data_IF_515835819403
#
_entry.id   IF_515835819403
#
_cell.length_a   1.000
_cell.length_b   1.000
_cell.length_c   1.000
_cell.angle_alpha   90.00
_cell.angle_beta   90.00
_cell.angle_gamma   90.00
#
_symmetry.space_group_name_H-M   'P 1'
#
loop_
_entity.id
_entity.type
_entity.pdbx_description
1 polymer ?
#
# COMPACT_ATOMS: atom_id res chain seq x y z
N UNK A 1 29.80 3.33 -7.59
CA UNK A 1 29.55 3.23 -6.40
C UNK A 1 28.74 2.84 -6.09
N UNK A 2 28.16 1.59 -5.47
CA UNK A 2 26.72 0.61 -4.81
C UNK A 2 26.52 0.86 -3.56
N UNK A 3 25.10 0.74 -3.46
CA UNK A 3 24.98 0.80 -2.21
C UNK A 3 23.71 0.21 -1.94
N UNK A 4 23.57 -0.65 -0.94
CA UNK A 4 22.20 -1.49 -0.22
C UNK A 4 21.83 -1.09 0.81
N UNK A 5 20.27 -0.90 0.74
CA UNK A 5 19.88 0.33 2.07
C UNK A 5 18.38 -0.38 2.52
N UNK A 6 18.34 -0.75 3.62
CA UNK A 6 17.13 -1.23 4.86
C UNK A 6 16.36 0.35 4.89
N UNK A 7 14.75 0.50 4.65
CA UNK A 7 14.18 1.29 5.26
C UNK A 7 13.67 0.48 6.82
N UNK A 8 14.39 1.70 7.22
CA UNK A 8 14.13 1.48 9.06
C UNK A 8 12.79 1.85 9.78
N UNK A 9 12.21 2.70 9.50
CA UNK A 9 10.51 3.65 9.44
C UNK A 9 9.88 2.47 9.31
N UNK A 10 9.91 1.75 8.09
CA UNK A 10 8.63 0.77 7.55
C UNK A 10 8.71 -0.23 8.46
N UNK A 11 9.68 -0.54 8.94
CA UNK A 11 10.04 -1.74 9.90
C UNK A 11 8.86 -1.81 11.42
N UNK A 12 8.52 -0.63 11.82
CA UNK A 12 7.55 -0.14 12.76
C UNK A 12 6.19 -0.53 12.07
N UNK A 13 5.96 -0.57 10.50
CA UNK A 13 4.82 -1.43 10.44
C UNK A 13 4.78 -2.34 10.12
N UNK A 14 5.66 -3.03 10.33
CA UNK A 14 5.80 -4.40 9.04
C UNK A 14 5.93 -4.61 8.10
N UNK A 15 6.22 -3.40 7.35
CA UNK A 15 6.77 -2.95 6.10
C UNK A 15 8.56 -3.03 5.68
N UNK A 16 8.37 -4.12 4.86
CA UNK A 16 10.49 -4.74 4.92
C UNK A 16 10.70 -4.35 3.59
N UNK A 17 11.71 -2.43 3.48
CA UNK A 17 12.00 -1.57 2.61
C UNK A 17 13.45 -2.33 2.01
N UNK A 18 13.57 -2.62 1.01
CA UNK A 18 15.12 -2.62 1.00
C UNK A 18 15.25 -2.28 -0.49
N UNK A 19 16.77 -1.30 -0.43
CA UNK A 19 16.89 -0.66 -1.81
C UNK A 19 18.59 -1.29 -2.21
N UNK A 20 18.59 -1.12 -3.74
CA UNK A 20 19.82 -0.93 -4.29
C UNK A 20 20.42 -0.01 -4.73
N UNK A 21 21.08 0.78 -4.78
CA UNK A 21 21.63 2.00 -5.40
C UNK A 21 22.73 1.92 -6.74
N UNK A 22 22.89 2.05 -7.56
CA UNK A 22 24.12 2.60 -8.66
C UNK A 22 24.54 3.73 -8.50
N UNK A 23 24.97 4.45 -8.01
CA UNK A 23 25.75 6.00 -8.47
C UNK A 23 26.48 5.99 -9.29
N UNK A 24 25.95 6.54 -10.81
CA UNK A 24 26.57 6.60 -12.00
C UNK A 24 27.35 8.08 -12.00
N UNK A 25 26.96 8.54 -12.17
CA UNK A 25 28.21 9.78 -11.82
C UNK A 25 28.18 10.67 -11.03
N UNK A 26 28.43 11.79 -10.61
CA UNK A 26 28.31 12.74 -10.00
C UNK A 26 26.87 13.14 -9.57
N UNK A 27 26.18 13.20 -10.78
CA UNK A 27 24.36 13.87 -10.26
C UNK A 27 24.05 12.54 -10.41
N UNK A 28 23.98 11.48 -10.66
CA UNK A 28 23.05 10.56 -11.29
C UNK A 28 22.61 9.35 -10.40
N UNK A 29 21.52 8.95 -9.98
CA UNK A 29 22.14 7.64 -9.37
C UNK A 29 20.77 6.76 -10.41
N UNK A 30 21.06 5.31 -10.18
CA UNK A 30 19.29 4.27 -10.37
C UNK A 30 19.70 4.21 -8.93
N UNK A 31 18.18 3.88 -8.85
CA UNK A 31 18.06 2.59 -6.96
C UNK A 31 16.51 1.99 -8.08
N UNK A 32 16.39 0.45 -7.32
CA UNK A 32 15.44 -0.33 -7.28
C UNK A 32 15.07 -0.73 -5.98
N UNK A 33 13.65 0.13 -5.36
CA UNK A 33 13.48 -0.51 -4.18
C UNK A 33 12.49 -1.84 -4.03
N UNK A 34 12.91 -2.48 -3.10
CA UNK A 34 11.70 -3.97 -3.04
C UNK A 34 11.24 -3.72 -2.22
N UNK A 35 9.88 -3.85 -1.72
CA UNK A 35 9.35 -3.52 0.01
C UNK A 35 7.88 -4.72 -0.50
N UNK A 36 8.34 -5.40 0.90
CA UNK A 36 6.72 -6.22 0.86
C UNK A 36 6.66 -5.98 3.08
N UNK A 37 5.33 -6.60 2.79
CA UNK A 37 4.03 -6.67 3.88
C UNK A 37 3.80 -8.21 4.08
N UNK A 38 4.47 -9.14 5.11
CA UNK A 38 3.32 -10.29 4.69
C UNK A 38 1.85 -9.98 5.73
N UNK A 39 1.38 -10.73 4.85
CA UNK A 39 -0.34 -11.04 5.38
C UNK A 39 -0.79 -11.33 7.00
N UNK A 40 -0.77 -10.34 7.28
CA UNK A 40 -1.46 -10.40 8.57
C UNK A 40 -2.29 -9.23 9.04
N UNK A 41 -2.74 -9.37 10.00
CA UNK A 41 -3.08 -7.92 11.45
C UNK A 41 -2.88 -6.65 10.48
N UNK A 42 -3.64 -5.71 10.80
CA UNK A 42 -3.29 -4.25 10.10
C UNK A 42 -2.41 -3.47 11.12
N UNK A 43 -1.29 -3.07 10.84
CA UNK A 43 -0.55 -1.82 11.64
C UNK A 43 -1.39 -0.90 11.99
N UNK A 44 -0.88 -0.87 13.33
CA UNK A 44 -1.59 0.65 14.32
C UNK A 44 -3.01 0.33 14.22
N UNK A 45 -3.45 -0.74 14.70
CA UNK A 45 -4.83 -1.03 14.86
C UNK A 45 -5.43 -0.08 15.31
N UNK A 46 -4.59 0.37 17.31
CA UNK A 46 -5.44 1.30 18.03
C UNK A 46 -5.61 2.94 17.04
N UNK A 47 -4.81 3.19 16.21
CA UNK A 47 -4.82 4.46 15.89
C UNK A 47 -6.14 4.29 14.87
N UNK A 48 -6.27 3.07 14.36
CA UNK A 48 -7.12 3.19 13.27
C UNK A 48 -8.45 3.30 13.62
N UNK A 49 -8.74 2.12 15.11
CA UNK A 49 -9.93 2.29 15.62
C UNK A 49 -10.46 3.78 16.72
N UNK A 50 -9.25 4.62 17.14
CA UNK A 50 -9.46 5.44 17.34
C UNK A 50 -9.80 6.78 16.29
N UNK A 51 -9.41 6.44 15.06
CA UNK A 51 -9.97 7.19 13.76
C UNK A 51 -11.80 6.96 13.87
N UNK A 52 -11.82 5.36 13.58
CA UNK A 52 -13.33 5.25 13.73
C UNK A 52 -14.45 5.83 14.33
N UNK A 53 -13.93 6.61 15.88
CA UNK A 53 -14.94 7.39 16.53
C UNK A 53 -15.99 6.41 17.21
N UNK A 54 -15.39 5.17 17.19
CA UNK A 54 -16.53 3.94 18.07
C UNK A 54 -17.35 3.39 17.22
N UNK A 55 -17.36 3.95 15.40
CA UNK A 55 -18.52 2.87 14.65
C UNK A 55 -17.86 0.85 14.89
N UNK A 56 -18.55 0.40 15.52
CA UNK A 56 -18.75 -0.57 15.74
C UNK A 56 -18.18 -1.69 14.26
N UNK A 57 -19.04 -1.44 13.22
CA UNK A 57 -18.40 -1.94 12.32
C UNK A 57 -17.05 -2.05 11.23
N UNK A 58 -16.93 -0.72 11.44
CA UNK A 58 -15.31 -0.18 11.19
C UNK A 58 -14.63 -0.89 12.05
N UNK A 59 -14.85 -0.97 13.41
CA UNK A 59 -13.49 -1.28 14.47
C UNK A 59 -13.73 -2.85 13.99
N UNK A 60 -14.67 -3.51 13.54
CA UNK A 60 -14.72 -5.09 13.41
C UNK A 60 -14.16 -5.46 12.00
N UNK A 61 -14.32 -4.50 11.25
CA UNK A 61 -13.61 -4.71 9.88
C UNK A 61 -12.07 -4.43 10.23
N UNK A 62 -11.32 -3.48 10.79
CA UNK A 62 -10.24 -3.54 11.07
C UNK A 62 -9.72 -4.64 12.15
N UNK A 63 -10.17 -5.02 13.13
CA UNK A 63 -9.73 -6.39 14.13
C UNK A 63 -9.16 -7.40 13.03
N UNK A 64 -10.50 -7.81 12.92
CA UNK A 64 -10.56 -9.19 11.21
C UNK A 64 -9.42 -9.03 10.20
N UNK A 65 -9.72 -7.66 9.75
CA UNK A 65 -8.66 -8.08 8.17
C UNK A 65 -7.45 -7.48 8.25
N UNK A 66 -7.00 -8.65 7.63
CA UNK A 66 -5.76 -9.06 7.05
C UNK A 66 -5.10 -8.20 5.91
N UNK A 67 -4.04 -7.56 5.96
CA UNK A 67 -3.35 -7.10 4.82
C UNK A 67 -2.08 -7.72 4.52
N UNK A 68 -1.76 -8.22 3.13
CA UNK A 68 0.11 -7.91 2.94
C UNK A 68 0.01 -6.94 1.63
N UNK A 69 1.63 -6.58 1.26
CA UNK A 69 2.03 -6.16 0.21
C UNK A 69 3.40 -6.36 -0.36
N UNK A 70 3.40 -6.49 -1.95
CA UNK A 70 4.52 -6.53 -2.33
C UNK A 70 4.83 -5.11 -3.15
N UNK A 71 5.62 -4.05 -3.39
CA UNK A 71 5.95 -3.18 -4.13
C UNK A 71 7.47 -3.40 -4.72
N UNK A 72 7.09 -3.09 -6.17
CA UNK A 72 8.29 -2.95 -6.94
C UNK A 72 8.76 -1.16 -7.61
N UNK A 73 9.83 -0.90 -7.49
CA UNK A 73 10.28 0.78 -7.29
C UNK A 73 11.36 1.35 -8.12
N UNK A 74 11.82 1.14 -9.20
CA UNK A 74 12.82 1.85 -9.87
C UNK A 74 12.66 3.42 -10.05
N UNK A 75 13.96 4.16 -9.60
CA UNK A 75 13.91 5.25 -9.77
C UNK A 75 14.95 5.43 -10.08
N UNK A 76 14.92 6.84 -10.99
CA UNK A 76 15.87 7.71 -11.35
C UNK A 76 16.57 9.10 -10.40
N UNK A 77 17.65 9.29 -9.73
CA UNK A 77 17.41 10.31 -8.64
C UNK A 77 18.97 10.84 -9.63
N UNK A 78 18.45 12.70 -9.36
CA UNK A 78 19.06 13.62 -9.70
C UNK A 78 19.44 14.39 -8.36
N UNK A 79 20.84 14.57 -7.89
CA UNK A 79 21.28 15.37 -7.02
C UNK A 79 21.44 16.84 -7.03
N UNK A 80 21.38 17.63 -6.60
CA UNK A 80 21.02 18.93 -6.54
C UNK A 80 22.58 19.65 -6.06
N UNK A 81 23.29 18.31 -5.20
CA UNK A 81 24.21 19.27 -4.32
C UNK A 81 25.59 18.97 -5.53
N UNK A 82 26.12 20.89 -5.19
CA UNK A 82 27.92 20.47 -5.90
C UNK A 82 28.80 19.56 -5.04
N UNK A 83 28.53 18.39 -3.82
CA UNK A 83 29.61 17.54 -3.17
C UNK A 83 29.78 16.45 -3.94
N UNK A 84 28.63 15.87 -4.98
CA UNK A 84 28.80 14.85 -5.72
C UNK A 84 28.63 14.12 -5.15
N UNK A 85 28.63 12.77 -6.21
CA UNK A 85 28.85 11.01 -5.72
C UNK A 85 27.65 11.11 -4.85
N UNK A 86 26.56 11.17 -4.80
CA UNK A 86 24.87 10.87 -4.49
C UNK A 86 25.03 11.36 -3.23
N UNK A 87 25.17 13.01 -2.80
CA UNK A 87 25.15 13.25 -1.56
C UNK A 87 23.88 14.12 -1.66
N UNK A 88 23.76 14.97 -1.09
CA UNK A 88 22.87 15.96 -0.21
C UNK A 88 21.49 15.74 -1.19
N UNK A 89 20.87 16.66 -0.99
CA UNK A 89 19.50 16.45 -1.70
C UNK A 89 19.39 16.24 -3.22
N UNK A 90 17.97 15.77 -3.34
CA UNK A 90 17.59 14.90 -4.72
C UNK A 90 16.09 15.00 -4.98
N UNK A 91 15.78 14.80 -6.34
CA UNK A 91 14.42 14.77 -7.07
C UNK A 91 15.08 13.32 -7.42
N UNK A 92 13.96 12.55 -7.52
CA UNK A 92 13.66 10.99 -7.84
C UNK A 92 12.50 11.28 -8.78
N UNK A 93 11.94 11.13 -10.20
CA UNK A 93 10.98 10.43 -10.49
C UNK A 93 11.11 8.84 -10.28
N UNK A 94 10.13 8.39 -9.94
CA UNK A 94 9.70 6.72 -10.00
C UNK A 94 8.53 6.54 -10.90
N UNK A 95 8.93 5.03 -11.21
CA UNK A 95 7.61 4.13 -10.94
C UNK A 95 7.50 3.38 -9.92
N UNK A 96 6.06 2.69 -9.74
CA UNK A 96 5.75 1.70 -8.48
C UNK A 96 4.69 1.24 -9.00
N UNK A 97 5.24 0.01 -9.13
CA UNK A 97 4.55 -1.16 -9.10
C UNK A 97 3.85 -1.26 -7.37
N UNK A 98 2.29 -1.62 -7.12
CA UNK A 98 2.23 -2.37 -5.82
C UNK A 98 1.03 -3.49 -6.05
N UNK A 99 1.48 -4.69 -5.06
CA UNK A 99 0.49 -5.67 -4.89
C UNK A 99 -0.18 -5.76 -3.68
N UNK A 100 -1.66 -5.60 -3.30
CA UNK A 100 -1.86 -5.83 -2.20
C UNK A 100 -2.71 -7.16 -2.16
N UNK A 101 -2.33 -8.00 -0.93
CA UNK A 101 -3.33 -9.01 -0.89
C UNK A 101 -4.34 -8.75 0.43
N UNK A 102 -5.46 -8.56 0.05
CA UNK A 102 -6.36 -8.90 1.41
C UNK A 102 -7.33 -10.09 1.81
N UNK A 103 -7.10 -10.73 2.89
CA UNK A 103 -7.79 -11.52 3.35
C UNK A 103 -8.82 -11.18 4.81
N UNK A 104 -9.95 -11.84 5.06
CA UNK A 104 -10.71 -11.78 5.99
C UNK A 104 -11.54 -10.39 6.23
N UNK A 105 -11.66 -9.46 5.28
CA UNK A 105 -12.36 -8.57 4.99
C UNK A 105 -14.21 -8.89 5.07
N UNK A 106 -14.53 -8.53 6.73
CA UNK A 106 -15.67 -8.84 6.94
C UNK A 106 -16.60 -7.56 6.19
N UNK A 107 -17.99 -8.34 5.68
CA UNK A 107 -19.05 -7.08 4.93
C UNK A 107 -20.20 -7.60 6.01
N UNK A 108 -20.84 -6.43 6.94
CA UNK A 108 -22.09 -6.80 7.36
C UNK A 108 -23.37 -7.12 6.27
N UNK A 109 -24.06 -7.92 6.37
CA UNK A 109 -25.52 -7.32 5.49
C UNK A 109 -26.58 -8.21 6.16
N UNK A 110 -27.88 -7.64 5.90
CA UNK A 110 -29.50 -8.12 6.27
C UNK A 110 -29.47 -9.61 5.91
N UNK A 111 -29.76 -10.49 6.93
CA UNK A 111 -29.60 -11.68 6.91
C UNK A 111 -31.48 -12.42 6.85
N UNK A 112 -32.34 -11.07 6.68
CA UNK A 112 -33.73 -11.26 7.22
C UNK A 112 -33.85 -11.84 8.61
N UNK A 113 -33.10 -12.77 9.21
CA UNK A 113 -33.38 -13.20 10.75
C UNK A 113 -32.52 -12.51 11.26
N UNK A 114 -31.64 -11.50 11.22
CA UNK A 114 -30.65 -10.70 11.55
C UNK A 114 -29.47 -10.76 10.60
N UNK A 115 -28.55 -9.49 11.28
CA UNK A 115 -26.95 -9.48 10.77
C UNK A 115 -26.30 -10.53 10.69
N UNK A 116 -26.01 -10.91 8.85
CA UNK A 116 -25.07 -11.70 8.77
C UNK A 116 -23.75 -11.14 8.35
N UNK A 117 -22.25 -12.07 8.19
CA UNK A 117 -21.48 -11.37 7.68
C UNK A 117 -20.92 -12.52 7.12
N UNK A 118 -20.35 -12.12 5.87
CA UNK A 118 -19.73 -12.74 4.50
C UNK A 118 -17.89 -11.66 4.86
N UNK A 119 -16.82 -13.13 4.41
CA UNK A 119 -15.63 -12.57 4.52
C UNK A 119 -15.50 -12.50 3.41
N UNK A 120 -14.70 -11.24 2.87
CA UNK A 120 -14.15 -10.97 1.32
C UNK A 120 -12.37 -11.24 1.44
N UNK A 121 -12.04 -11.71 0.45
CA UNK A 121 -10.74 -11.80 0.41
C UNK A 121 -10.33 -11.59 -1.62
N UNK A 122 -9.24 -10.82 -1.34
CA UNK A 122 -8.36 -11.29 -3.10
C UNK A 122 -7.40 -9.74 -2.82
N UNK A 123 -7.01 -9.79 -4.65
CA UNK A 123 -5.90 -8.62 -4.52
C UNK A 123 -6.30 -7.56 -5.56
N UNK A 124 -5.29 -6.45 -5.08
CA UNK A 124 -5.10 -4.95 -5.96
C UNK A 124 -4.00 -4.96 -6.58
N UNK A 125 -3.93 -4.05 -7.53
CA UNK A 125 -2.49 -3.89 -8.19
C UNK A 125 -3.03 -2.70 -8.84
N UNK A 126 -1.71 -1.96 -8.41
CA UNK A 126 -1.55 -0.72 -8.82
C UNK A 126 -0.09 -0.03 -9.82
N UNK A 127 -0.33 0.72 -10.27
CA UNK A 127 1.03 1.13 -11.71
C UNK A 127 0.64 2.51 -11.15
N UNK A 128 2.13 2.90 -11.01
CA UNK A 128 1.70 4.42 -10.14
C UNK A 128 2.92 5.01 -10.75
N UNK A 129 2.87 6.31 -11.01
CA UNK A 129 4.21 7.45 -11.32
C UNK A 129 3.96 8.12 -10.18
N UNK A 130 5.83 8.92 -10.10
CA UNK A 130 5.73 9.32 -8.81
C UNK A 130 6.68 10.03 -9.15
N UNK A 131 7.13 11.37 -7.99
CA UNK A 131 8.36 12.12 -7.55
C UNK A 131 8.64 12.53 -6.20
N UNK A 132 9.92 12.01 -6.04
CA UNK A 132 10.52 11.77 -4.28
C UNK A 132 11.48 13.09 -4.54
N UNK A 133 11.02 14.09 -3.19
CA UNK A 133 12.10 14.78 -3.06
C UNK A 133 13.26 14.00 -1.49
N UNK A 134 13.92 14.02 -1.71
CA UNK A 134 14.93 13.58 -0.55
C UNK A 134 16.09 14.10 -0.03
N UNK A 135 17.18 13.60 0.89
CA UNK A 135 18.77 13.62 0.85
C UNK A 135 19.20 12.67 1.49
N UNK A 136 20.48 12.70 0.90
CA UNK A 136 21.50 11.68 1.35
C UNK A 136 22.97 11.87 2.34
N UNK A 137 23.12 11.47 2.89
CA UNK A 137 24.35 11.29 3.86
C UNK A 137 25.14 10.46 3.71
N UNK A 138 27.09 10.62 3.53
CA UNK A 138 28.01 9.36 4.49
C UNK A 138 27.98 9.44 5.67
N UNK A 139 27.89 8.89 6.52
CA UNK A 139 28.57 8.74 7.81
C UNK A 139 29.80 7.72 7.69
N UNK A 140 30.60 8.87 7.48
CA UNK A 140 32.66 7.58 6.99
C UNK A 140 32.39 7.07 6.13
N UNK A 141 33.28 5.96 5.57
CA UNK A 141 33.52 5.51 4.53
C UNK A 141 32.32 4.43 3.78
N UNK A 142 31.72 4.12 4.74
CA UNK A 142 30.71 2.60 4.60
C UNK A 142 29.43 3.07 4.62
N UNK A 143 29.18 3.59 5.44
CA UNK A 143 27.30 4.07 5.97
C UNK A 143 27.05 5.06 5.13
N UNK A 144 25.83 5.17 4.62
CA UNK A 144 24.75 5.83 4.00
C UNK A 144 23.51 6.15 5.14
N UNK A 145 23.47 7.33 5.21
CA UNK A 145 21.78 7.75 6.00
C UNK A 145 21.16 8.48 4.72
N UNK A 146 19.70 7.58 4.55
CA UNK A 146 19.06 8.72 3.54
C UNK A 146 17.53 9.02 3.95
N UNK A 147 17.23 10.15 3.74
CA UNK A 147 15.70 10.28 4.44
C UNK A 147 15.09 11.08 3.00
N UNK A 148 14.08 9.96 3.05
CA UNK A 148 12.65 10.36 1.90
C UNK A 148 12.09 11.15 2.42
N UNK A 149 11.93 12.71 1.86
CA UNK A 149 11.14 13.46 2.57
C UNK A 149 9.56 13.50 2.38
N UNK A 150 9.52 13.37 0.96
CA UNK A 150 7.86 13.08 0.49
C UNK A 150 8.02 12.91 -0.94
N UNK A 151 7.70 11.78 -0.75
CA UNK A 151 7.33 11.49 -2.24
C UNK A 151 5.79 11.07 -2.43
N UNK A 152 5.30 12.03 -3.92
CA UNK A 152 3.88 11.90 -4.30
C UNK A 152 3.95 10.81 -5.38
N UNK A 153 3.00 10.05 -5.63
CA UNK A 153 2.64 9.07 -7.37
C UNK A 153 1.06 8.93 -7.12
N UNK A 154 0.94 9.22 -8.64
CA UNK A 154 -0.47 8.79 -9.03
C UNK A 154 -0.42 7.95 -10.30
N UNK A 155 -1.67 7.15 -10.44
CA UNK A 155 -1.86 6.11 -11.21
C UNK A 155 -3.17 5.44 -11.55
N UNK A 156 -2.87 4.30 -11.62
CA UNK A 156 -3.97 3.52 -12.03
C UNK A 156 -4.44 1.73 -10.40
N UNK A 157 -5.15 1.74 -10.27
CA UNK A 157 -5.47 0.15 -9.83
C UNK A 157 -6.53 -0.64 -10.35
N UNK A 158 -6.07 -2.06 -10.21
CA UNK A 158 -7.39 -2.66 -10.45
C UNK A 158 -6.90 -3.76 -9.75
N UNK A 159 -8.48 -4.25 -9.21
CA UNK A 159 -8.85 -5.60 -8.42
C UNK A 159 -9.81 -5.98 -8.01
N UNK A 160 -9.98 -7.57 -7.41
CA UNK A 160 -11.27 -7.63 -7.20
C UNK A 160 -11.07 -8.80 -5.60
N UNK A 161 -11.94 -8.50 -5.26
CA UNK A 161 -11.98 -9.33 -3.27
C UNK A 161 -13.57 -9.83 -3.59
N UNK A 162 -13.27 -11.20 -3.22
CA UNK A 162 -14.75 -12.03 -3.51
C UNK A 162 -15.12 -12.98 -2.14
N UNK A 163 -16.15 -12.62 -1.55
CA UNK A 163 -16.70 -13.60 -0.73
C UNK A 163 -17.46 -14.60 -1.39
N UNK A 164 -17.54 -16.06 -1.06
CA UNK A 164 -18.38 -17.35 -1.08
C UNK A 164 -18.90 -17.65 0.08
N UNK A 165 -20.20 -17.58 -0.03
CA UNK A 165 -21.20 -18.03 1.16
C UNK A 165 -21.47 -19.57 0.98
N UNK A 166 -21.32 -20.11 2.05
CA UNK A 166 -21.83 -21.19 1.77
C UNK A 166 -23.26 -21.86 1.51
N UNK A 167 -24.02 -20.45 2.12
CA UNK A 167 -25.50 -21.26 2.03
C UNK A 167 -26.00 -19.69 0.74
N UNK A 168 -26.92 -20.11 -0.14
CA UNK A 168 -27.32 -19.10 -1.18
C UNK A 168 -27.93 -18.36 -0.47
N UNK A 169 -27.37 -16.68 -0.82
CA UNK A 169 -28.48 -15.55 -0.95
C UNK A 169 -29.78 -15.36 -1.09
N UNK A 170 -30.48 -14.90 -0.79
CA UNK A 170 -31.74 -14.74 -1.00
C UNK A 170 -32.00 -13.33 -2.25
N UNK A 171 -32.55 -12.92 -2.99
CA UNK A 171 -32.46 -11.70 -3.74
C UNK A 171 -32.57 -10.56 -2.78
N UNK A 172 -33.11 -10.26 -1.18
CA UNK A 172 -32.76 -9.52 -0.55
C UNK A 172 -31.53 -8.98 -0.72
N UNK A 173 -30.79 -10.12 0.15
CA UNK A 173 -29.56 -9.96 1.18
C UNK A 173 -28.66 -10.10 -0.14
N UNK A 174 -28.87 -10.05 -1.50
CA UNK A 174 -27.75 -9.94 -2.88
C UNK A 174 -27.87 -8.30 -3.04
N UNK A 175 -29.06 -7.81 -3.10
CA UNK A 175 -29.30 -6.10 -3.18
C UNK A 175 -28.88 -5.14 -2.09
N UNK A 176 -28.77 -6.15 -0.87
CA UNK A 176 -28.14 -5.00 0.75
C UNK A 176 -26.80 -5.18 0.61
N UNK A 177 -25.90 -6.25 0.72
CA UNK A 177 -24.75 -6.80 -0.01
C UNK A 177 -23.99 -5.87 -1.02
N UNK A 178 -24.31 -5.75 -2.42
CA UNK A 178 -24.34 -4.62 -3.30
C UNK A 178 -24.36 -3.54 -2.95
N UNK A 179 -25.27 -3.19 -2.20
CA UNK A 179 -25.27 -1.35 -1.81
C UNK A 179 -24.17 -1.39 -0.53
N UNK A 180 -24.65 -2.00 -0.04
CA UNK A 180 -23.16 -1.99 0.54
C UNK A 180 -21.53 -2.05 0.43
N UNK A 181 -21.57 -2.50 -0.41
CA UNK A 181 -20.09 -2.95 -1.03
C UNK A 181 -19.85 -1.31 -2.01
N UNK A 182 -21.37 -1.16 -2.32
CA UNK A 182 -20.83 -0.03 -3.31
C UNK A 182 -21.14 1.49 -2.99
N UNK A 183 -21.10 1.34 -1.37
CA UNK A 183 -21.80 2.54 -0.26
C UNK A 183 -20.15 2.47 0.40
N UNK A 184 -19.03 2.10 -0.39
CA UNK A 184 -17.82 2.12 0.73
C UNK A 184 -17.38 3.38 -0.26
N UNK A 185 -17.12 4.66 0.33
CA UNK A 185 -16.39 5.73 -0.34
C UNK A 185 -15.00 5.71 -0.08
N UNK A 186 -14.50 5.81 -1.45
CA UNK A 186 -12.87 5.87 -1.24
C UNK A 186 -12.53 7.20 -2.01
N UNK A 187 -11.14 7.86 -1.52
CA UNK A 187 -10.77 9.07 -1.70
C UNK A 187 -10.86 9.56 -3.05
N UNK A 188 -10.69 7.91 -4.24
CA UNK A 188 -10.17 7.82 -5.08
C UNK A 188 -10.87 6.81 -6.05
N UNK A 189 -11.19 6.93 -7.04
CA UNK A 189 -12.04 5.85 -7.44
C UNK A 189 -13.54 5.42 -6.88
N UNK A 190 -13.74 4.54 -7.77
CA UNK A 190 -15.21 3.76 -7.09
C UNK A 190 -15.27 2.15 -7.06
N UNK A 191 -15.90 1.49 -6.29
CA UNK A 191 -15.75 0.09 -5.89
C UNK A 191 -17.57 -0.13 -7.19
N UNK A 192 -17.27 -1.59 -7.59
CA UNK A 192 -18.80 -1.85 -8.33
C UNK A 192 -18.93 -3.10 -7.75
N UNK A 193 -20.23 -3.37 -7.23
CA UNK A 193 -20.58 -4.91 -6.85
C UNK A 193 -21.23 -6.32 -8.06
N UNK A 194 -20.80 -7.39 -8.20
CA UNK A 194 -21.12 -8.34 -8.22
C UNK A 194 -21.46 -9.32 -7.27
N UNK A 195 -23.03 -9.57 -7.09
CA UNK A 195 -23.74 -10.39 -6.34
C UNK A 195 -24.33 -11.62 -6.65
N UNK A 196 -24.17 -12.85 -6.49
CA UNK A 196 -24.95 -13.84 -6.99
C UNK A 196 -25.42 -14.29 -5.79
N UNK A 197 -26.39 -15.19 -5.99
CA UNK A 197 -26.86 -16.67 -5.26
C UNK A 197 -25.74 -16.97 -4.09
N UNK A 198 -24.53 -17.33 -4.68
CA UNK A 198 -23.16 -17.67 -3.64
C UNK A 198 -22.21 -17.07 -3.13
N UNK A 199 -21.75 -16.01 -4.12
CA UNK A 199 -20.54 -15.39 -4.11
C UNK A 199 -20.76 -13.59 -4.11
N UNK A 200 -20.26 -12.70 -3.44
CA UNK A 200 -20.38 -11.35 -3.63
C UNK A 200 -19.00 -10.85 -4.02
N UNK A 201 -18.81 -9.93 -5.13
CA UNK A 201 -17.20 -9.35 -5.10
C UNK A 201 -17.32 -7.64 -5.32
N UNK A 202 -16.50 -7.47 -4.98
CA UNK A 202 -15.89 -5.93 -4.86
C UNK A 202 -15.06 -5.79 -5.55
N UNK A 203 -15.47 -4.96 -6.89
CA UNK A 203 -14.23 -4.72 -8.09
C UNK A 203 -13.88 -3.23 -7.84
N UNK A 204 -12.74 -3.05 -7.75
CA UNK A 204 -11.89 -1.97 -8.15
C UNK A 204 -11.28 -1.85 -9.97
N UNK A 205 -11.44 -0.95 -10.49
CA UNK A 205 -11.05 -0.27 -11.29
C UNK A 205 -10.79 1.26 -11.49
N UNK A 206 -9.94 1.97 -11.49
CA UNK A 206 -9.85 3.23 -10.95
C UNK A 206 -8.45 3.91 -10.97
N UNK A 207 -8.20 5.23 -10.58
CA UNK A 207 -7.39 5.75 -10.12
C UNK A 207 -7.12 5.50 -8.72
N UNK A 208 -5.77 5.34 -8.79
CA UNK A 208 -4.92 5.40 -7.26
C UNK A 208 -4.28 6.54 -7.36
N UNK A 209 -3.39 6.99 -5.91
CA UNK A 209 -2.83 7.63 -5.26
C UNK A 209 -2.15 7.60 -4.40
N UNK A 210 -0.83 7.88 -3.93
CA UNK A 210 0.04 7.93 -2.15
C UNK A 210 0.80 8.84 -1.97
N UNK A 211 1.03 8.63 -1.12
CA UNK A 211 2.52 8.80 -0.63
C UNK A 211 3.36 7.86 -0.07
N UNK A 212 4.51 8.60 0.13
CA UNK A 212 6.09 8.12 0.56
C UNK A 212 7.03 8.67 1.08
N UNK A 213 7.44 8.06 1.91
CA UNK A 213 8.55 9.02 3.21
C UNK A 213 9.16 7.69 4.09
N UNK A 214 10.31 8.15 4.25
CA UNK A 214 10.91 7.05 5.23
C UNK A 214 12.25 7.48 5.77
N UNK A 215 13.25 6.54 6.55
CA UNK A 215 14.47 6.83 6.92
C UNK A 215 14.99 5.53 6.65
N UNK A 216 16.18 5.84 5.75
CA UNK A 216 17.12 4.68 5.26
C UNK A 216 18.57 4.68 5.61
N UNK A 217 19.08 3.41 6.05
CA UNK A 217 20.11 3.12 6.55
C UNK A 217 20.90 1.96 5.35
N UNK A 218 22.02 2.35 5.20
CA UNK A 218 22.97 1.92 3.62
C UNK A 218 24.08 1.49 4.02
N UNK A 219 24.90 0.46 3.58
CA UNK A 219 25.72 0.30 3.24
C UNK A 219 26.63 0.32 1.69
N UNK A 220 27.97 0.50 1.74
CA UNK A 220 28.75 1.47 0.58
C UNK A 220 29.29 -0.42 0.35
N UNK A 221 28.79 -0.89 -1.11
CA UNK A 221 29.67 -1.75 -1.29
C UNK A 221 30.99 -1.71 -2.55
#
# INVERSE_FOLDING_TARGET
MNLFKVNITGLALRNYGFQYERIINRKISFALGLRFMPSGDLPLKSSLKDAANGDVDVENAIDNAQLGNFSLTPEFRFYLSKKGYGRGFYIAPYYRYTKFNADAIPIQYNGGAGAKTINLKGDLSTNMGGLMFGAKWFLGKSISLEWWILGAHYGTGKGTITGISSTPFTTLEQNDIRQTIESIDLPVGKITAEVTSTTAKAIFDGPWAGLRGGILIGIRL
#
